data_IF_520596044256
#
_entry.id   IF_520596044256
#
_cell.length_a   1.000
_cell.length_b   1.000
_cell.length_c   1.000
_cell.angle_alpha   90.00
_cell.angle_beta   90.00
_cell.angle_gamma   90.00
#
_symmetry.space_group_name_H-M   'P 1'
#
loop_
_entity.id
_entity.type
_entity.pdbx_description
1 polymer ?
#
# COMPACT_ATOMS: atom_id res chain seq x y z
N UNK A 1 12.61 -9.83 -11.37
CA UNK A 1 10.96 -10.02 -10.93
C UNK A 1 10.56 -8.70 -11.02
N UNK A 2 9.17 -8.32 -11.78
CA UNK A 2 8.87 -6.90 -11.49
C UNK A 2 7.76 -6.92 -10.76
N UNK A 3 7.74 -5.05 -9.77
CA UNK A 3 6.85 -5.22 -8.80
C UNK A 3 5.78 -3.72 -9.81
N UNK A 4 5.02 -3.39 -8.59
CA UNK A 4 4.02 -2.41 -9.08
C UNK A 4 3.45 -1.75 -8.53
N UNK A 5 3.65 -0.74 -8.45
CA UNK A 5 2.99 0.46 -6.99
C UNK A 5 1.79 0.90 -7.73
N UNK A 6 0.51 0.74 -6.81
CA UNK A 6 -0.33 1.70 -6.67
C UNK A 6 0.31 3.43 -5.68
N UNK A 7 0.10 4.13 -6.16
CA UNK A 7 0.23 5.59 -5.38
C UNK A 7 -0.92 5.97 -4.91
N UNK A 8 -1.49 6.06 -3.58
CA UNK A 8 -2.74 6.27 -2.97
C UNK A 8 -2.43 7.62 -2.62
N UNK A 9 -3.09 8.70 -2.99
CA UNK A 9 -2.98 9.86 -2.26
C UNK A 9 -4.35 10.23 -1.44
N UNK A 10 -3.60 10.89 -0.67
CA UNK A 10 -4.74 10.81 0.79
C UNK A 10 -5.49 11.90 0.51
N UNK A 11 -5.76 12.75 -0.29
CA UNK A 11 -6.75 13.18 -1.38
C UNK A 11 -7.70 12.76 -1.55
N UNK A 12 -8.89 12.56 -1.69
CA UNK A 12 -9.75 11.65 -2.49
C UNK A 12 -9.79 12.50 -3.43
N UNK A 13 -9.80 13.37 -3.97
CA UNK A 13 -9.90 14.19 -5.40
C UNK A 13 -8.80 13.22 -5.90
N UNK A 14 -7.84 13.15 -5.63
CA UNK A 14 -6.95 13.00 -6.70
C UNK A 14 -6.93 11.54 -6.77
N UNK A 15 -6.83 11.19 -7.96
CA UNK A 15 -6.64 9.46 -8.52
C UNK A 15 -5.21 8.24 -8.30
N UNK A 16 -5.73 7.57 -7.92
CA UNK A 16 -4.76 6.46 -7.53
C UNK A 16 -3.99 6.10 -9.02
N UNK A 17 -2.52 6.31 -8.76
CA UNK A 17 -1.55 6.27 -10.23
C UNK A 17 -0.89 4.71 -10.07
N UNK A 18 -0.75 4.10 -11.12
CA UNK A 18 0.70 2.89 -11.50
C UNK A 18 2.02 3.22 -11.55
N UNK A 19 2.52 2.91 -10.50
CA UNK A 19 4.48 2.64 -11.26
C UNK A 19 4.81 1.49 -11.39
N UNK A 20 5.81 1.22 -12.30
CA UNK A 20 6.53 -0.38 -12.14
C UNK A 20 7.81 -0.36 -12.15
N UNK A 21 8.58 -1.31 -11.36
CA UNK A 21 10.03 -1.23 -11.16
C UNK A 21 9.89 -2.84 -12.35
N UNK A 22 10.73 -2.51 -13.35
CA UNK A 22 11.06 -3.79 -13.30
C UNK A 22 12.71 -4.60 -13.46
N UNK A 23 12.81 -5.79 -13.60
CA UNK A 23 14.04 -7.19 -13.26
C UNK A 23 14.38 -6.74 -11.89
N UNK A 24 13.46 -6.79 -10.87
CA UNK A 24 13.80 -6.33 -9.73
C UNK A 24 14.07 -8.19 -8.88
N UNK A 25 15.53 -8.03 -7.94
CA UNK A 25 15.52 -9.25 -7.56
C UNK A 25 14.46 -9.19 -6.82
N UNK A 26 14.03 -10.12 -6.05
CA UNK A 26 12.74 -10.40 -4.83
C UNK A 26 13.81 -10.45 -3.31
N UNK A 27 13.61 -9.51 -2.65
CA UNK A 27 13.94 -9.39 -1.05
C UNK A 27 14.34 -11.09 -0.74
N UNK A 28 13.47 -12.39 -0.75
CA UNK A 28 13.59 -13.01 -0.16
C UNK A 28 15.15 -13.55 -1.00
N UNK A 29 15.34 -13.21 -1.72
CA UNK A 29 16.19 -13.94 -2.70
C UNK A 29 18.41 -12.94 -2.91
N UNK A 30 17.73 -12.26 -1.56
CA UNK A 30 18.88 -11.24 -1.38
C UNK A 30 18.77 -9.39 -1.77
N UNK A 31 17.56 -9.46 -2.48
CA UNK A 31 17.15 -8.22 -3.49
C UNK A 31 17.08 -7.01 -2.58
N UNK A 32 16.92 -6.03 -2.32
CA UNK A 32 16.08 -4.86 -1.46
C UNK A 32 14.56 -4.59 -1.74
N UNK A 33 13.94 -3.88 -0.82
CA UNK A 33 12.41 -3.87 -0.54
C UNK A 33 12.47 -2.73 -2.59
N UNK A 34 11.55 -3.03 -3.27
CA UNK A 34 11.28 -2.31 -4.36
C UNK A 34 10.58 -0.75 -3.93
N UNK A 35 10.93 0.01 -4.79
CA UNK A 35 10.77 1.31 -4.61
C UNK A 35 10.66 2.00 -3.43
N UNK A 36 12.10 1.69 -3.29
CA UNK A 36 13.28 1.86 -2.18
C UNK A 36 14.05 2.73 -3.02
N UNK A 37 13.91 4.57 -2.40
CA UNK A 37 15.13 4.93 -2.98
C UNK A 37 14.85 6.39 -3.64
N UNK A 38 15.51 7.48 -4.27
CA UNK A 38 15.47 8.61 -4.45
C UNK A 38 14.32 8.72 -5.40
N UNK A 39 13.59 7.73 -6.27
CA UNK A 39 12.53 7.92 -7.35
C UNK A 39 11.49 6.65 -7.02
N UNK A 40 11.64 6.02 -5.57
CA UNK A 40 10.47 5.40 -5.45
C UNK A 40 9.84 5.56 -4.62
N UNK A 41 9.59 4.73 -3.18
CA UNK A 41 8.73 5.24 -2.05
C UNK A 41 8.30 6.61 -1.91
N UNK A 42 9.86 7.28 -1.73
CA UNK A 42 10.26 8.41 -0.96
C UNK A 42 9.40 9.45 -1.94
N UNK A 43 9.67 9.77 -3.14
CA UNK A 43 9.08 10.30 -3.79
C UNK A 43 7.60 10.00 -4.22
N UNK A 44 6.95 8.98 -4.03
CA UNK A 44 5.58 8.96 -4.44
C UNK A 44 4.75 8.94 -3.02
N UNK A 45 5.83 8.38 -1.73
CA UNK A 45 4.89 9.29 -0.17
C UNK A 45 4.88 10.70 -0.58
N UNK A 46 5.66 11.24 -0.73
CA UNK A 46 6.23 12.81 -0.49
C UNK A 46 7.08 12.68 1.02
N UNK A 47 7.88 11.95 1.40
CA UNK A 47 8.40 11.71 2.74
C UNK A 47 10.05 11.22 2.84
N UNK A 48 10.60 11.77 3.40
CA UNK A 48 11.78 11.37 3.92
C UNK A 48 11.85 9.93 4.68
N UNK A 49 11.35 9.76 5.56
CA UNK A 49 10.87 8.53 6.56
C UNK A 49 9.59 7.25 6.15
N UNK A 50 10.33 6.01 5.66
CA UNK A 50 9.18 5.61 5.71
C UNK A 50 8.53 4.09 6.30
N UNK A 51 7.63 3.56 6.65
CA UNK A 51 7.11 2.30 7.41
C UNK A 51 6.44 1.92 6.56
N UNK A 52 7.28 0.19 6.61
CA UNK A 52 6.19 -0.76 5.48
C UNK A 52 5.51 -1.04 6.48
N UNK A 53 4.08 -1.81 6.19
CA UNK A 53 3.10 -2.29 7.21
C UNK A 53 2.44 -3.17 6.11
N UNK A 54 2.19 -4.65 6.27
CA UNK A 54 1.28 -5.42 5.30
C UNK A 54 -0.34 -4.69 4.94
N UNK A 55 -0.83 -4.77 4.46
CA UNK A 55 -2.55 -4.49 3.67
C UNK A 55 -3.08 -5.31 3.11
N UNK A 56 -4.00 -4.55 1.75
CA UNK A 56 -4.90 -6.06 1.05
C UNK A 56 -6.07 -5.28 0.56
N UNK A 57 -5.94 -5.02 -0.16
CA UNK A 57 -7.40 -5.11 -1.16
C UNK A 57 -8.27 -5.78 -1.55
N UNK A 58 -9.88 -5.46 -0.83
CA UNK A 58 -10.78 -6.36 -0.74
C UNK A 58 -11.64 -5.95 -2.14
N UNK A 59 -12.48 -6.33 -2.60
CA UNK A 59 -13.36 -6.18 -2.98
C UNK A 59 -14.35 -7.71 -3.02
N UNK A 60 -15.50 -6.99 -1.90
CA UNK A 60 -16.78 -8.30 -1.73
C UNK A 60 -16.93 -8.15 -2.75
N UNK A 61 -17.84 -7.80 -3.74
CA UNK A 61 -18.61 -7.34 -4.66
C UNK A 61 -18.15 -8.82 -5.75
N UNK A 62 -16.95 -8.49 -6.11
CA UNK A 62 -15.90 -9.29 -7.39
C UNK A 62 -15.46 -10.12 -7.11
N UNK A 63 -15.34 -10.34 -5.51
CA UNK A 63 -14.35 -11.72 -4.69
C UNK A 63 -13.17 -11.72 -4.85
N UNK A 64 -12.21 -10.57 -5.17
CA UNK A 64 -11.03 -9.86 -5.55
C UNK A 64 -10.52 -9.89 -4.08
N UNK A 65 -9.04 -10.52 -3.78
CA UNK A 65 -8.53 -10.26 -2.32
C UNK A 65 -7.27 -10.08 -3.14
N UNK A 66 -6.03 -9.18 -3.06
CA UNK A 66 -4.91 -9.15 -3.35
C UNK A 66 -4.21 -8.41 -1.76
N UNK A 67 -3.29 -8.90 -1.53
CA UNK A 67 -2.52 -8.61 -0.26
C UNK A 67 -1.09 -7.80 -0.68
N UNK A 68 -0.58 -7.00 0.18
CA UNK A 68 1.06 -6.47 -0.37
C UNK A 68 1.52 -5.80 0.76
N UNK A 69 1.89 -5.31 0.26
CA UNK A 69 2.91 -4.18 1.37
C UNK A 69 2.44 -2.91 1.01
N UNK A 70 2.16 -2.04 2.30
CA UNK A 70 1.90 -0.46 2.15
C UNK A 70 3.14 0.47 2.97
N UNK A 71 3.31 1.21 1.77
CA UNK A 71 4.63 2.17 2.20
C UNK A 71 3.85 3.64 2.56
N UNK A 72 4.34 4.15 3.55
CA UNK A 72 3.05 5.20 3.94
C UNK A 72 4.65 5.71 4.97
N UNK A 73 4.05 6.82 5.31
CA UNK A 73 5.09 8.07 6.18
C UNK A 73 5.36 7.22 7.63
N UNK A 74 6.24 7.43 7.85
CA UNK A 74 6.60 6.82 9.32
C UNK A 74 6.53 7.89 10.25
N UNK A 75 6.32 9.26 9.79
CA UNK A 75 6.46 10.66 10.27
C UNK A 75 5.18 11.37 10.46
N UNK A 76 3.98 10.55 9.36
CA UNK A 76 2.94 11.28 9.13
C UNK A 76 1.89 11.96 10.26
N UNK A 77 1.87 11.36 11.31
CA UNK A 77 0.92 12.27 12.68
C UNK A 77 1.90 13.28 12.68
N UNK A 78 3.39 13.05 12.84
CA UNK A 78 4.21 14.42 13.81
C UNK A 78 3.97 15.56 13.02
N UNK A 79 3.68 15.22 11.48
CA UNK A 79 3.94 16.16 10.85
C UNK A 79 2.30 16.88 10.25
N UNK A 80 1.35 16.16 10.78
CA UNK A 80 0.44 16.90 10.45
C UNK A 80 -0.44 16.64 8.99
N UNK A 81 0.00 15.54 8.34
CA UNK A 81 -0.30 14.77 7.18
C UNK A 81 -1.99 14.83 7.19
N UNK A 82 -2.76 14.95 5.98
CA UNK A 82 -3.89 14.30 5.93
C UNK A 82 -4.06 12.78 6.06
N UNK A 83 -5.51 12.13 6.51
CA UNK A 83 -5.79 11.02 6.55
C UNK A 83 -5.94 10.57 5.69
N UNK A 84 -5.59 9.01 5.33
CA UNK A 84 -5.69 8.55 4.04
C UNK A 84 -6.77 7.67 3.99
N UNK A 85 -7.80 7.88 3.52
CA UNK A 85 -8.76 7.43 3.82
C UNK A 85 -9.31 5.54 2.64
N UNK A 86 -8.51 5.63 1.68
CA UNK A 86 -8.43 4.68 0.83
C UNK A 86 -7.52 3.64 1.04
N UNK A 87 -5.59 4.24 1.85
CA UNK A 87 -4.72 3.58 2.17
C UNK A 87 -5.45 2.52 3.90
N UNK A 88 -6.28 3.34 4.95
CA UNK A 88 -6.43 2.66 5.82
C UNK A 88 -7.58 1.76 5.64
N UNK A 89 -8.29 2.02 4.65
CA UNK A 89 -8.88 0.71 4.46
C UNK A 89 -8.44 -0.58 3.98
N UNK A 90 -7.08 -0.53 3.15
CA UNK A 90 -6.55 -1.38 2.76
C UNK A 90 -5.56 -2.05 4.16
N UNK A 91 -5.51 -1.54 4.77
CA UNK A 91 -4.94 -1.81 6.46
C UNK A 91 -5.94 -2.55 7.11
N UNK A 92 -6.65 -2.04 6.99
CA UNK A 92 -8.56 -2.68 7.51
C UNK A 92 -8.41 -4.14 7.36
N UNK A 93 -8.55 -4.38 5.62
CA UNK A 93 -8.55 -5.63 5.28
C UNK A 93 -7.84 -6.56 5.29
N UNK A 94 -6.84 -6.16 5.75
CA UNK A 94 -5.51 -6.88 6.15
C UNK A 94 -5.92 -7.49 7.41
N UNK A 95 -6.23 -6.82 8.47
CA UNK A 95 -6.48 -6.76 10.24
C UNK A 95 -7.53 -7.91 10.35
N UNK A 96 -8.63 -7.39 9.77
CA UNK A 96 -9.88 -7.89 10.07
C UNK A 96 -9.97 -9.32 10.37
N UNK A 97 -9.65 -10.16 9.15
CA UNK A 97 -9.31 -11.61 9.01
C UNK A 97 -8.71 -12.23 10.69
N UNK A 98 -7.99 -11.54 11.17
CA UNK A 98 -6.69 -11.65 12.17
C UNK A 98 -7.66 -11.25 13.66
N UNK A 99 -8.65 -10.56 13.57
CA UNK A 99 -9.09 -9.76 14.85
C UNK A 99 -9.27 -10.25 16.28
N UNK A 100 -9.75 -12.01 16.21
CA UNK A 100 -9.41 -13.00 17.34
C UNK A 100 -8.08 -12.83 17.99
N UNK A 101 -7.09 -12.56 17.24
CA UNK A 101 -5.92 -12.70 17.15
C UNK A 101 -4.97 -11.41 18.10
N UNK A 102 -5.61 -10.27 17.75
CA UNK A 102 -5.60 -8.77 17.95
C UNK A 102 -5.83 -8.39 19.40
N UNK A 103 -5.00 -7.13 19.71
CA UNK A 103 -6.22 -6.52 20.94
C UNK A 103 -7.12 -5.92 20.41
N UNK A 104 -8.26 -5.12 21.75
CA UNK A 104 -9.28 -4.88 21.19
C UNK A 104 -9.66 -3.13 20.56
N UNK A 105 -8.12 -2.94 20.57
CA UNK A 105 -8.05 -1.62 19.87
C UNK A 105 -7.26 -1.74 18.66
N UNK A 106 -7.14 -2.47 18.06
CA UNK A 106 -6.41 -2.96 16.69
C UNK A 106 -6.83 -2.03 15.70
N UNK A 107 -8.23 -1.29 15.55
CA UNK A 107 -8.78 -0.82 14.51
C UNK A 107 -7.68 0.54 14.01
N UNK A 108 -7.03 1.48 15.52
CA UNK A 108 -6.66 2.33 15.73
C UNK A 108 -5.18 2.10 15.22
N UNK A 109 -5.08 1.16 14.51
CA UNK A 109 -3.59 0.65 13.99
C UNK A 109 -3.63 0.79 12.73
N UNK A 110 -5.20 1.04 12.13
CA UNK A 110 -5.54 1.23 10.75
C UNK A 110 -5.23 2.55 10.08
N UNK A 111 -5.11 3.43 10.96
CA UNK A 111 -5.08 4.91 10.63
C UNK A 111 -3.47 5.44 9.79
N UNK A 112 -3.22 5.52 8.37
CA UNK A 112 -2.69 5.58 7.84
C UNK A 112 -2.98 7.45 7.41
N UNK A 113 -2.12 8.02 7.41
CA UNK A 113 -1.52 10.09 6.94
C UNK A 113 -0.79 9.98 5.92
N UNK A 114 -1.17 10.71 4.85
CA UNK A 114 -0.29 11.18 4.02
C UNK A 114 -0.15 10.25 2.89
N UNK A 115 0.21 10.36 1.96
CA UNK A 115 0.03 9.74 0.62
C UNK A 115 0.96 8.84 0.88
N UNK A 116 0.40 7.43 0.37
CA UNK A 116 0.61 6.25 0.49
C UNK A 116 1.13 5.59 -0.94
N UNK A 117 1.77 4.01 -0.76
CA UNK A 117 2.31 3.49 -2.27
C UNK A 117 1.69 1.83 -1.92
N UNK A 118 1.03 1.27 -2.20
CA UNK A 118 0.29 -0.48 -2.35
C UNK A 118 1.45 -0.99 -3.12
N UNK A 119 2.25 -1.78 -2.91
CA UNK A 119 3.37 -2.35 -3.65
C UNK A 119 3.09 -3.94 -3.61
N UNK A 120 2.99 -4.64 -4.92
CA UNK A 120 2.83 -5.95 -5.09
C UNK A 120 3.80 -6.71 -6.07
N UNK A 121 4.11 -8.00 -6.36
CA UNK A 121 4.47 -8.29 -7.47
C UNK A 121 3.47 -8.32 -8.80
N UNK A 122 4.25 -7.67 -9.86
CA UNK A 122 3.34 -7.83 -10.91
C UNK A 122 3.24 -9.12 -12.04
N UNK A 123 2.20 -9.79 -11.27
CA UNK A 123 2.12 -10.85 -12.20
C UNK A 123 0.49 -10.79 -12.94
N UNK A 124 0.17 -11.60 -13.95
CA UNK A 124 -0.70 -11.20 -14.31
C UNK A 124 -2.24 -11.30 -13.85
N UNK A 125 -2.47 -12.11 -12.73
CA UNK A 125 -3.20 -11.97 -11.71
C UNK A 125 -3.33 -10.52 -11.01
N UNK A 126 -2.28 -10.40 -10.26
CA UNK A 126 -2.07 -9.21 -9.98
C UNK A 126 -2.46 -7.81 -10.78
N UNK A 127 -1.99 -7.88 -11.35
CA UNK A 127 -2.15 -6.48 -12.61
C UNK A 127 -3.50 -6.43 -13.10
N UNK A 128 -4.50 -7.51 -13.06
CA UNK A 128 -5.94 -7.88 -13.69
C UNK A 128 -6.56 -7.10 -12.22
N UNK A 129 -6.50 -7.71 -10.90
CA UNK A 129 -7.08 -6.79 -9.96
C UNK A 129 -6.66 -5.63 -9.73
N UNK A 130 -5.61 -4.90 -10.05
CA UNK A 130 -5.17 -4.07 -10.24
C UNK A 130 -6.14 -2.95 -10.71
N UNK A 131 -6.12 -3.32 -12.24
CA UNK A 131 -7.14 -2.63 -13.19
C UNK A 131 -8.17 -1.92 -12.68
N UNK A 132 -8.88 -3.16 -11.74
CA UNK A 132 -10.32 -2.87 -10.54
C UNK A 132 -9.86 -2.07 -9.51
N UNK A 133 -8.98 -1.52 -9.58
CA UNK A 133 -8.49 -0.56 -8.60
C UNK A 133 -8.67 1.01 -8.86
N UNK A 134 -8.09 0.63 -10.41
CA UNK A 134 -7.72 1.66 -10.70
C UNK A 134 -8.94 2.33 -11.32
N UNK A 135 -9.89 1.69 -11.78
CA UNK A 135 -11.01 1.91 -12.29
C UNK A 135 -11.99 2.28 -11.53
N UNK A 136 -12.03 2.38 -10.07
CA UNK A 136 -13.03 2.59 -8.97
C UNK A 136 -12.90 4.04 -8.44
#
# INVERSE_FOLDING_TARGET
MDYLALKIPADTAEPITSHIQKDLTPPEEGGGYPFKGEKGAYELCGCDMIQIVPAAYTDVKRGQHLEGDLYCDEEGLMNGSQHNWRASQMRYWHMKPQEDQLTPDWREWCHIVGDACFVVPATDDNLKIMESILDS
#
